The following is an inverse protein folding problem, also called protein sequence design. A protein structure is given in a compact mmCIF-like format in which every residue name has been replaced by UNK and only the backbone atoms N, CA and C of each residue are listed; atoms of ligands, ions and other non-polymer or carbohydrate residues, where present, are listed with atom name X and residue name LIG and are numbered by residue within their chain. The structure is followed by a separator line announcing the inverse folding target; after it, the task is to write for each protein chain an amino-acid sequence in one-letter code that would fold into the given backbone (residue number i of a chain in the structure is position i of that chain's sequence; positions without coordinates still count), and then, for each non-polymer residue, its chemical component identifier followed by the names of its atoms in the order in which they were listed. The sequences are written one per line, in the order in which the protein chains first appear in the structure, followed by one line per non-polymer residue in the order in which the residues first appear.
data_IF_244824120512
#
_entry.id   IF_244824120512
#
_cell.length_a   1.000
_cell.length_b   1.000
_cell.length_c   1.000
_cell.angle_alpha   90.00
_cell.angle_beta   90.00
_cell.angle_gamma   90.00
#
_symmetry.space_group_name_H-M   'P 1'
#
loop_
_entity.id
_entity.type
_entity.pdbx_description
1 polymer ?
#
# COMPACT_ATOMS: atom_id res chain seq x y z
N UNK A 1 -14.68 -5.01 -0.16
CA UNK A 1 -13.93 -3.09 0.20
C UNK A 1 -15.04 -2.57 1.13
N UNK A 2 -16.28 -2.30 0.05
CA UNK A 2 -16.82 -1.15 0.25
C UNK A 2 -17.18 -1.39 2.05
N UNK A 3 -18.06 -2.35 2.61
CA UNK A 3 -18.05 -2.83 3.49
C UNK A 3 -16.93 -2.48 4.81
N UNK A 4 -15.90 -3.11 4.36
CA UNK A 4 -14.80 -2.80 5.34
C UNK A 4 -14.28 -1.43 5.50
N UNK A 5 -14.27 -0.54 4.46
CA UNK A 5 -13.61 0.57 4.38
C UNK A 5 -14.97 1.43 5.23
N UNK A 6 -16.38 1.42 4.99
CA UNK A 6 -17.16 1.92 6.00
C UNK A 6 -17.19 2.10 7.38
N UNK A 7 -17.55 0.37 7.32
CA UNK A 7 -17.76 0.16 8.67
C UNK A 7 -15.91 0.42 9.49
N UNK A 8 -15.37 0.21 8.87
CA UNK A 8 -13.53 1.22 9.86
C UNK A 8 -13.73 2.35 9.99
N UNK A 9 -14.52 3.32 8.77
CA UNK A 9 -14.50 4.95 8.71
C UNK A 9 -15.23 4.73 9.59
N UNK A 10 -16.65 4.45 10.05
CA UNK A 10 -17.44 4.98 11.05
C UNK A 10 -17.01 4.53 12.63
N UNK A 11 -16.20 3.55 12.91
CA UNK A 11 -16.13 3.12 13.93
C UNK A 11 -14.41 4.65 14.37
N UNK A 12 -13.35 4.24 12.98
CA UNK A 12 -12.58 5.52 13.63
C UNK A 12 -12.56 6.61 13.76
N UNK A 13 -13.60 7.12 13.15
CA UNK A 13 -14.60 8.73 13.22
C UNK A 13 -15.06 8.56 14.03
N UNK A 14 -15.69 7.45 14.81
CA UNK A 14 -16.30 7.77 16.46
C UNK A 14 -15.41 7.85 17.09
N UNK A 15 -14.24 7.19 17.36
CA UNK A 15 -13.41 7.12 17.96
C UNK A 15 -12.47 8.30 17.83
N UNK A 16 -12.23 8.96 16.85
CA UNK A 16 -11.40 10.32 16.74
C UNK A 16 -12.25 11.40 17.00
N UNK A 17 -13.45 11.40 17.15
CA UNK A 17 -14.29 12.33 17.65
C UNK A 17 -14.36 12.45 18.91
N UNK A 18 -14.23 10.81 19.89
CA UNK A 18 -14.54 11.51 21.30
C UNK A 18 -12.65 10.93 22.32
N UNK A 19 -12.00 10.97 20.95
CA UNK A 19 -10.19 11.18 21.57
C UNK A 19 -9.68 13.01 21.68
N UNK A 20 -10.35 13.37 19.90
CA UNK A 20 -9.88 14.44 19.69
C UNK A 20 -11.54 15.42 19.38
N UNK A 21 -11.93 16.41 20.21
CA UNK A 21 -13.09 16.82 19.92
C UNK A 21 -12.60 17.80 19.06
N UNK A 22 -13.52 17.98 17.91
CA UNK A 22 -13.48 19.56 17.40
C UNK A 22 -12.31 19.33 16.12
N UNK A 23 -11.32 18.54 16.36
CA UNK A 23 -10.05 18.50 15.28
C UNK A 23 -11.01 18.04 14.06
N UNK A 24 -11.44 17.26 14.09
CA UNK A 24 -12.27 16.96 12.50
C UNK A 24 -12.61 17.61 11.99
N UNK A 25 -13.92 18.65 12.93
CA UNK A 25 -14.22 19.45 11.89
C UNK A 25 -13.40 20.44 11.55
N UNK A 26 -11.61 20.77 12.20
CA UNK A 26 -10.98 22.13 11.69
C UNK A 26 -10.46 21.28 10.78
N UNK A 27 -10.45 20.00 10.33
CA UNK A 27 -9.38 19.52 9.19
C UNK A 27 -10.75 19.72 8.12
N UNK A 28 -12.12 19.70 8.09
CA UNK A 28 -12.97 19.73 7.34
C UNK A 28 -13.50 21.13 6.87
N UNK A 29 -13.14 22.14 7.55
CA UNK A 29 -13.96 23.48 7.67
C UNK A 29 -12.74 24.18 6.89
N UNK A 30 -11.44 23.72 6.86
CA UNK A 30 -10.21 24.42 6.14
C UNK A 30 -10.72 23.54 4.27
N UNK A 31 -11.04 24.36 3.28
CA UNK A 31 -11.21 24.69 2.11
C UNK A 31 -10.20 23.10 1.61
N UNK A 32 -8.71 23.92 1.55
CA UNK A 32 -7.54 23.09 0.93
C UNK A 32 -7.60 21.92 1.72
N UNK A 33 -8.07 21.95 2.88
CA UNK A 33 -7.20 20.42 4.23
C UNK A 33 -8.83 19.45 3.18
N UNK A 34 -9.67 19.78 3.16
CA UNK A 34 -11.14 18.91 3.08
C UNK A 34 -10.73 18.77 1.53
N UNK A 35 -10.02 19.25 0.57
CA UNK A 35 -9.72 19.37 -0.99
C UNK A 35 -8.56 17.83 -1.13
N UNK A 36 -7.70 18.07 0.02
CA UNK A 36 -6.70 17.12 -0.01
C UNK A 36 -7.45 15.61 0.82
N UNK A 37 -8.08 15.96 1.59
CA UNK A 37 -8.90 14.37 2.16
C UNK A 37 -9.53 14.17 1.08
N UNK A 38 -10.46 14.66 0.55
CA UNK A 38 -10.77 13.98 -1.00
C UNK A 38 -10.22 13.47 -1.58
N UNK A 39 -9.27 14.06 -2.11
CA UNK A 39 -8.05 14.10 -3.10
C UNK A 39 -7.71 12.38 -2.71
N UNK A 40 -6.86 12.42 -1.69
CA UNK A 40 -6.36 11.13 -0.50
C UNK A 40 -7.52 9.89 -0.53
N UNK A 41 -8.83 10.50 0.03
CA UNK A 41 -9.66 9.53 -0.09
C UNK A 41 -10.02 8.86 -1.00
N UNK A 42 -9.84 9.47 -2.09
CA UNK A 42 -10.42 8.67 -3.50
C UNK A 42 -9.64 7.81 -4.58
N UNK A 43 -8.03 8.98 -4.84
CA UNK A 43 -7.64 8.36 -5.72
C UNK A 43 -6.00 7.47 -4.74
N UNK A 44 -6.28 7.71 -3.42
CA UNK A 44 -5.08 7.58 -2.59
C UNK A 44 -5.60 6.10 -1.89
N UNK A 45 -6.81 5.95 -1.15
CA UNK A 45 -7.39 5.16 -0.02
C UNK A 45 -8.62 3.97 -1.25
N UNK A 46 -9.19 5.04 -2.10
CA UNK A 46 -10.21 3.90 -2.22
C UNK A 46 -9.92 2.86 -3.80
N UNK A 47 -8.90 3.96 -4.36
CA UNK A 47 -8.44 3.13 -5.48
C UNK A 47 -6.95 2.18 -5.57
N UNK A 48 -6.19 2.93 -4.48
CA UNK A 48 -5.80 1.31 -3.90
C UNK A 48 -6.41 0.06 -3.20
N UNK A 49 -7.20 0.26 -2.35
CA UNK A 49 -8.12 -1.28 -2.39
C UNK A 49 -8.95 -1.33 -3.25
N UNK A 50 -9.35 -0.61 -3.83
CA UNK A 50 -10.11 -1.45 -5.15
C UNK A 50 -9.39 -2.30 -6.21
N UNK A 51 -8.02 -1.40 -6.28
CA UNK A 51 -7.12 -2.07 -7.62
C UNK A 51 -6.65 -2.65 -7.00
N UNK A 52 -6.27 -3.52 -5.72
CA UNK A 52 -5.13 -4.39 -5.19
C UNK A 52 -6.19 -5.40 -5.15
N UNK A 53 -7.66 -5.03 -4.85
CA UNK A 53 -8.49 -6.71 -4.60
C UNK A 53 -9.16 -7.08 -5.85
N UNK A 54 -9.11 -5.99 -7.01
CA UNK A 54 -8.79 -6.83 -8.73
C UNK A 54 -8.05 -6.92 -8.86
N UNK A 55 -6.70 -6.34 -8.39
CA UNK A 55 -5.12 -7.33 -8.55
C UNK A 55 -5.34 -9.28 -8.13
N UNK A 56 -5.99 -9.32 -6.92
CA UNK A 56 -6.09 -10.14 -6.37
C UNK A 56 -6.89 -11.75 -7.35
N UNK A 57 -7.98 -10.54 -7.60
CA UNK A 57 -8.83 -11.67 -8.36
C UNK A 57 -8.42 -12.18 -9.55
N UNK A 58 -7.79 -11.53 -10.37
CA UNK A 58 -6.65 -11.89 -11.48
C UNK A 58 -5.82 -12.31 -11.49
N UNK A 59 -5.17 -12.66 -10.18
CA UNK A 59 -3.80 -13.10 -9.74
C UNK A 59 -3.81 -14.17 -8.72
N UNK A 60 -3.16 -13.56 -7.72
CA UNK A 60 -3.02 -14.34 -5.99
C UNK A 60 -3.36 -13.47 -5.68
N UNK A 61 -2.99 -13.64 -4.23
CA UNK A 61 -2.84 -12.39 -2.85
C UNK A 61 -1.38 -12.05 -2.99
N UNK A 62 -0.15 -13.36 -3.02
CA UNK A 62 1.15 -13.25 -3.15
C UNK A 62 2.03 -12.08 -4.33
N UNK A 63 1.06 -12.70 -5.07
CA UNK A 63 1.84 -11.99 -6.49
C UNK A 63 1.32 -10.17 -6.84
N UNK A 64 -0.10 -10.39 -5.89
CA UNK A 64 -0.36 -8.61 -6.19
C UNK A 64 0.17 -7.72 -5.46
N UNK A 65 0.72 -8.23 -4.22
CA UNK A 65 1.27 -7.84 -3.31
C UNK A 65 2.92 -7.38 -3.51
N UNK A 66 3.44 -8.00 -4.29
CA UNK A 66 4.60 -7.82 -4.76
C UNK A 66 4.65 -7.16 -5.77
N UNK A 67 3.46 -7.01 -7.00
CA UNK A 67 3.53 -5.98 -8.17
C UNK A 67 3.13 -4.88 -7.09
N UNK A 68 2.41 -4.74 -6.15
CA UNK A 68 2.40 -3.46 -5.18
C UNK A 68 3.57 -2.45 -4.98
N UNK A 69 4.24 -3.95 -4.66
CA UNK A 69 5.85 -3.03 -3.70
C UNK A 69 6.54 -2.27 -5.26
N UNK A 70 5.93 -2.29 -6.47
CA UNK A 70 6.64 -0.72 -7.56
C UNK A 70 6.71 0.52 -7.20
N UNK A 71 5.46 0.40 -6.11
CA UNK A 71 5.00 1.66 -5.53
C UNK A 71 6.79 2.90 -5.38
N UNK A 72 7.69 2.51 -4.70
CA UNK A 72 8.59 3.27 -4.90
C UNK A 72 8.99 3.71 -6.09
N UNK A 73 9.43 3.08 -7.27
CA UNK A 73 9.10 3.44 -8.68
C UNK A 73 8.29 4.43 -9.00
N UNK A 74 6.52 4.59 -8.53
CA UNK A 74 5.75 5.67 -8.83
C UNK A 74 6.35 7.00 -7.94
N UNK A 75 6.60 6.75 -6.61
CA UNK A 75 6.82 7.90 -6.24
C UNK A 75 8.29 8.74 -6.57
N UNK A 76 9.36 7.67 -7.09
CA UNK A 76 10.45 8.41 -7.47
C UNK A 76 10.04 9.26 -8.82
N UNK A 77 9.18 8.59 -9.60
CA UNK A 77 8.54 9.48 -10.94
C UNK A 77 8.26 10.55 -10.33
N UNK A 78 7.45 10.37 -9.61
CA UNK A 78 6.25 11.58 -9.35
C UNK A 78 7.59 12.48 -8.37
N UNK A 79 8.18 12.41 -7.73
CA UNK A 79 9.59 12.88 -7.50
C UNK A 79 10.13 13.83 -8.59
N UNK A 80 10.40 13.20 -9.49
CA UNK A 80 11.56 13.88 -10.75
C UNK A 80 10.51 14.83 -11.55
N UNK A 81 9.14 14.43 -11.88
CA UNK A 81 8.75 15.06 -12.45
C UNK A 81 7.61 16.27 -12.11
N UNK A 82 7.29 16.72 -10.82
CA UNK A 82 6.70 17.37 -10.20
C UNK A 82 7.09 18.17 -9.54
N UNK A 83 8.02 17.44 -8.44
CA UNK A 83 9.23 18.13 -7.66
C UNK A 83 10.32 18.38 -8.81
N UNK A 84 10.88 18.13 -9.67
CA UNK A 84 11.89 18.80 -10.75
C UNK A 84 12.98 18.04 -9.95
N UNK A 85 12.67 16.98 -8.71
CA UNK A 85 14.09 16.37 -7.92
C UNK A 85 14.88 15.06 -9.13
N UNK A 86 15.68 15.29 -9.56
CA UNK A 86 16.71 13.84 -10.25
C UNK A 86 16.65 13.08 -9.66
N UNK A 87 16.24 11.56 -10.29
CA UNK A 87 16.56 10.57 -9.45
C UNK A 87 18.01 10.01 -8.81
N UNK A 88 18.19 9.25 -7.51
CA UNK A 88 19.97 9.39 -7.65
C UNK A 88 19.87 7.90 -8.56
N UNK A 89 21.59 7.79 -8.64
CA UNK A 89 21.98 6.76 -8.94
C UNK A 89 21.43 5.37 -8.78
N UNK A 90 21.27 5.40 -7.62
CA UNK A 90 20.98 4.34 -6.72
C UNK A 90 18.83 3.81 -7.09
N UNK A 91 18.40 5.26 -6.72
CA UNK A 91 17.55 5.28 -7.34
C UNK A 91 16.68 3.99 -9.32
N UNK A 92 17.31 4.71 -10.17
CA UNK A 92 17.76 4.49 -11.11
C UNK A 92 18.01 3.00 -11.36
N UNK A 93 18.76 2.77 -10.34
CA UNK A 93 19.74 1.18 -10.40
C UNK A 93 18.24 0.36 -9.80
N UNK A 94 17.62 0.82 -8.67
CA UNK A 94 16.63 0.03 -7.82
C UNK A 94 15.21 0.31 -9.33
N UNK A 95 14.65 1.26 -9.72
CA UNK A 95 14.19 0.74 -10.88
C UNK A 95 14.55 -0.19 -12.06
N UNK A 96 15.75 -0.35 -12.42
CA UNK A 96 16.23 -1.30 -13.55
C UNK A 96 15.66 -2.81 -12.60
N UNK A 97 15.96 -3.15 -11.89
CA UNK A 97 15.75 -4.11 -10.77
C UNK A 97 14.34 -4.41 -10.69
N UNK A 98 13.40 -3.78 -10.47
CA UNK A 98 12.27 -3.75 -9.79
C UNK A 98 11.54 -4.22 -11.21
N UNK A 99 11.33 -3.57 -12.54
CA UNK A 99 11.14 -4.06 -13.46
C UNK A 99 11.86 -5.30 -14.12
N UNK A 100 13.03 -5.43 -13.90
CA UNK A 100 13.38 -7.19 -14.13
C UNK A 100 12.66 -8.01 -13.21
N UNK A 101 12.22 -7.65 -11.64
CA UNK A 101 11.63 -8.19 -10.99
C UNK A 101 10.24 -8.69 -11.21
N UNK A 102 9.76 -7.39 -12.39
CA UNK A 102 8.00 -7.63 -12.52
C UNK A 102 8.12 -8.13 -13.86
N UNK A 103 9.53 -8.47 -14.41
CA UNK A 103 9.40 -9.14 -16.02
C UNK A 103 9.31 -10.58 -15.37
N UNK A 104 10.25 -11.54 -14.63
CA UNK A 104 10.25 -12.92 -14.06
C UNK A 104 8.98 -13.03 -13.94
N UNK A 105 7.84 -12.54 -12.65
CA UNK A 105 6.37 -12.24 -12.49
C UNK A 105 5.66 -12.58 -13.70
N UNK A 106 5.30 -11.55 -14.49
CA UNK A 106 4.54 -11.58 -15.18
C UNK A 106 4.73 -12.43 -17.12
N UNK A 107 5.91 -13.11 -16.70
CA UNK A 107 6.60 -14.22 -17.96
C UNK A 107 6.63 -15.33 -17.71
N UNK A 108 6.65 -15.67 -16.19
CA UNK A 108 7.25 -16.53 -15.74
C UNK A 108 9.01 -17.14 -15.85
N UNK A 109 9.44 -15.99 -16.21
CA UNK A 109 10.80 -16.20 -16.84
C UNK A 109 11.09 -16.78 -18.56
N UNK A 110 10.01 -16.74 -18.96
CA UNK A 110 9.71 -17.25 -20.50
C UNK A 110 9.30 -15.77 -21.47
N UNK A 111 9.70 -15.71 -22.61
CA UNK A 111 9.69 -14.60 -23.22
C UNK A 111 8.73 -14.97 -24.14
N UNK A 112 8.08 -16.01 -24.60
CA UNK A 112 7.24 -16.52 -25.00
C UNK A 112 5.48 -16.45 -24.54
N UNK A 113 5.56 -16.31 -23.88
CA UNK A 113 4.21 -16.30 -23.19
C UNK A 113 4.06 -15.42 -21.56
N UNK A 114 2.90 -14.99 -21.67
CA UNK A 114 3.07 -14.28 -19.90
C UNK A 114 1.95 -15.45 -18.96
N UNK A 115 2.77 -15.72 -17.93
CA UNK A 115 2.77 -16.29 -16.75
C UNK A 115 1.26 -15.52 -16.01
N UNK A 116 1.00 -14.26 -16.62
CA UNK A 116 0.24 -13.48 -15.28
C UNK A 116 -0.64 -12.92 -17.43
N UNK A 117 -1.92 -12.85 -16.34
CA UNK A 117 -2.84 -12.24 -17.74
C UNK A 117 -2.64 -10.82 -17.58
N UNK A 118 -2.90 -9.99 -18.76
CA UNK A 118 -2.44 -9.15 -19.08
C UNK A 118 -3.51 -7.96 -18.17
N UNK A 119 -4.69 -8.58 -17.88
CA UNK A 119 -5.54 -7.98 -16.74
C UNK A 119 -5.13 -7.41 -15.13
N UNK A 120 -4.23 -8.94 -14.81
CA UNK A 120 -3.61 -8.84 -13.47
C UNK A 120 -2.57 -7.81 -13.46
N UNK A 121 -1.53 -7.84 -14.41
CA UNK A 121 -0.65 -7.05 -14.58
C UNK A 121 -0.83 -5.47 -14.75
N UNK A 122 -2.27 -5.42 -14.98
CA UNK A 122 -2.55 -3.81 -15.22
C UNK A 122 -2.76 -3.17 -13.46
N UNK A 123 -3.94 -4.25 -13.34
CA UNK A 123 -4.35 -3.82 -12.11
C UNK A 123 -3.59 -4.12 -10.71
N UNK A 124 -2.15 -4.87 -10.99
CA UNK A 124 -1.45 -4.55 -10.09
C UNK A 124 -0.42 -3.23 -10.37
N UNK A 125 -0.22 -3.16 -11.56
CA UNK A 125 0.78 -1.91 -11.81
C UNK A 125 0.26 -0.24 -11.47
N UNK A 126 -1.37 -0.71 -11.73
CA UNK A 126 -2.31 0.70 -11.31
C UNK A 126 -2.26 1.05 -9.54
N UNK A 127 -2.37 -0.73 -8.79
CA UNK A 127 -2.64 -0.39 -7.96
C UNK A 127 -1.28 0.32 -6.96
N UNK A 128 -0.03 -0.24 -7.74
CA UNK A 128 1.24 0.49 -7.16
C UNK A 128 1.33 1.67 -7.06
N UNK A 129 0.51 2.37 -8.39
CA UNK A 129 0.75 3.58 -8.33
C UNK A 129 -0.43 4.35 -7.72
N UNK A 130 -1.71 4.03 -7.33
CA UNK A 130 -2.34 4.33 -6.53
C UNK A 130 -1.74 3.93 -4.67
N UNK A 131 -0.88 3.18 -4.80
CA UNK A 131 -0.59 3.07 -3.18
C UNK A 131 0.52 3.77 -3.29
N UNK A 132 1.47 4.66 -4.06
CA UNK A 132 1.76 5.83 -4.32
C UNK A 132 1.25 7.04 -3.92
N UNK A 133 0.10 7.30 -4.21
CA UNK A 133 -0.71 8.18 -4.29
C UNK A 133 -1.46 8.29 -2.89
N UNK A 134 -1.67 7.24 -2.38
CA UNK A 134 -2.00 6.31 -0.57
C UNK A 134 -0.80 7.20 0.25
N UNK A 135 0.41 7.18 0.09
CA UNK A 135 1.30 7.81 0.93
C UNK A 135 1.91 8.90 0.66
N UNK A 136 1.59 9.71 -0.70
CA UNK A 136 1.97 10.87 -0.94
C UNK A 136 0.85 11.55 -0.22
N UNK A 137 -0.33 11.56 -0.71
CA UNK A 137 -1.15 12.97 -0.37
C UNK A 137 -1.96 12.92 0.66
N UNK A 138 -1.58 12.41 1.90
CA UNK A 138 -1.88 12.33 2.85
C UNK A 138 -1.36 12.95 4.35
N UNK A 139 0.19 13.20 3.29
CA UNK A 139 1.83 13.70 4.54
C UNK A 139 0.80 15.03 4.98
N UNK A 140 0.74 16.30 4.42
CA UNK A 140 0.25 17.53 4.45
C UNK A 140 -0.67 17.52 5.68
N UNK A 141 -1.43 16.98 5.90
CA UNK A 141 -2.45 16.29 6.70
C UNK A 141 -2.17 15.88 8.02
N UNK A 142 -1.38 14.50 7.73
CA UNK A 142 -0.74 13.95 8.86
C UNK A 142 0.56 14.66 9.28
N UNK A 143 0.90 16.03 9.30
CA UNK A 143 1.88 17.10 9.66
C UNK A 143 1.15 18.05 10.78
N UNK A 144 -0.11 17.66 10.21
CA UNK A 144 -1.37 18.83 11.13
C UNK A 144 -2.03 18.16 12.02
N UNK A 145 -2.84 16.95 11.56
CA UNK A 145 -3.53 15.80 12.10
C UNK A 145 -3.51 14.53 12.70
N UNK A 146 -3.96 14.44 13.74
CA UNK A 146 -3.70 12.90 14.15
C UNK A 146 -3.99 12.41 12.94
N UNK A 147 -3.21 10.83 12.75
CA UNK A 147 -3.88 9.73 11.74
C UNK A 147 -4.63 9.11 12.04
N UNK A 148 -5.25 9.21 13.29
CA UNK A 148 -6.48 8.38 13.50
C UNK A 148 -7.87 9.31 12.59
N UNK A 149 -7.86 10.48 12.94
CA UNK A 149 -8.78 11.69 12.01
C UNK A 149 -8.66 11.34 11.06
N UNK A 150 -7.34 11.71 10.32
CA UNK A 150 -7.16 11.69 8.74
C UNK A 150 -7.46 9.87 7.94
N UNK A 151 -7.24 9.30 8.70
CA UNK A 151 -7.41 7.57 8.24
C UNK A 151 -9.28 7.16 8.47
N UNK A 152 -9.42 8.10 9.76
CA UNK A 152 -11.04 7.59 9.78
C UNK A 152 -12.01 8.29 8.73
N UNK A 153 -11.76 9.57 8.68
CA UNK A 153 -12.28 10.52 7.29
C UNK A 153 -12.04 10.06 6.13
N UNK A 154 -11.12 9.53 5.91
CA UNK A 154 -10.60 9.00 4.42
C UNK A 154 -11.20 7.89 4.08
N UNK A 155 -11.36 7.29 4.75
CA UNK A 155 -12.15 5.35 5.12
C UNK A 155 -13.59 5.85 4.69
N UNK A 156 -14.31 6.33 5.56
CA UNK A 156 -15.67 6.81 5.80
C UNK A 156 -15.94 7.20 4.06
N UNK A 157 -14.94 8.65 3.69
CA UNK A 157 -15.37 9.01 2.74
C UNK A 157 -15.37 8.02 1.23
N UNK A 158 -14.20 7.13 1.27
CA UNK A 158 -13.63 6.23 0.74
C UNK A 158 -15.23 5.21 0.53
N UNK A 159 -15.42 4.53 1.83
CA UNK A 159 -16.66 3.70 1.87
C UNK A 159 -18.13 3.94 1.29
N UNK A 160 -18.13 5.56 2.08
CA UNK A 160 -19.72 6.16 1.21
C UNK A 160 -19.20 6.00 -0.36
N UNK A 161 -18.63 6.07 -1.07
CA UNK A 161 -17.67 6.26 -2.79
C UNK A 161 -18.31 4.87 -2.84
N UNK A 162 -17.86 3.86 -2.40
CA UNK A 162 -18.14 2.22 -2.77
C UNK A 162 -19.26 1.49 -2.40
N UNK A 163 -19.91 2.24 -1.51
CA UNK A 163 -21.41 2.01 -0.94
C UNK A 163 -22.26 1.52 -2.05
N UNK A 164 -22.59 2.13 -2.87
CA UNK A 164 -23.38 1.60 -4.22
C UNK A 164 -23.22 -0.01 -4.81
N UNK A 165 -21.94 -0.36 -4.67
CA UNK A 165 -21.42 -1.76 -5.33
C UNK A 165 -22.23 -2.79 -3.64
N UNK A 166 -22.86 -2.49 -2.48
CA UNK A 166 -23.39 -2.96 -2.20
C UNK A 166 -24.70 -3.72 -2.04
N UNK A 167 -25.42 -2.35 -2.41
CA UNK A 167 -26.50 -2.57 -3.14
C UNK A 167 -26.82 -3.07 -4.59
N UNK A 168 -25.84 -3.26 -5.20
CA UNK A 168 -26.00 -3.94 -6.92
C UNK A 168 -25.65 -5.33 -6.84
N UNK A 169 -24.43 -5.19 -5.97
CA UNK A 169 -23.91 -6.53 -5.86
C UNK A 169 -24.52 -7.78 -4.97
N UNK A 170 -25.29 -8.69 -5.16
CA UNK A 170 -26.08 -10.02 -4.37
C UNK A 170 -25.35 -10.10 -2.77
N UNK A 171 -25.59 -9.66 -1.42
CA UNK A 171 -25.02 -10.44 -0.43
C UNK A 171 -24.28 -11.64 -0.29
N UNK A 172 -23.56 -12.02 -0.22
CA UNK A 172 -23.13 -14.11 0.00
C UNK A 172 -23.78 -14.05 1.59
N UNK A 173 -24.50 -15.14 1.30
CA UNK A 173 -25.05 -15.99 2.56
C UNK A 173 -24.15 -16.20 3.85
N UNK A 174 -24.02 -15.47 4.61
CA UNK A 174 -22.53 -15.41 5.53
C UNK A 174 -22.81 -15.90 6.34
N UNK A 175 -22.16 -17.11 7.07
CA UNK A 175 -22.40 -17.79 8.72
C UNK A 175 -22.05 -17.05 9.88
N UNK A 176 -21.90 -17.06 11.06
CA UNK A 176 -21.33 -16.70 12.29
C UNK A 176 -19.64 -16.56 11.92
N UNK A 177 -19.29 -17.97 11.35
CA UNK A 177 -17.38 -17.64 11.12
C UNK A 177 -16.97 -16.50 10.51
N UNK A 178 -17.42 -16.64 9.36
CA UNK A 178 -17.82 -15.40 8.22
C UNK A 178 -17.64 -13.71 8.72
N UNK A 179 -19.11 -13.76 9.89
CA UNK A 179 -18.74 -12.23 10.82
C UNK A 179 -18.21 -12.02 11.37
N UNK A 180 -17.66 -13.00 11.68
CA UNK A 180 -16.37 -12.88 13.09
C UNK A 180 -15.30 -12.91 11.85
N UNK A 181 -15.06 -13.77 11.02
CA UNK A 181 -13.55 -13.15 10.08
C UNK A 181 -13.98 -11.78 9.52
N UNK A 182 -15.04 -11.24 8.89
CA UNK A 182 -15.33 -9.85 8.91
C UNK A 182 -14.81 -9.01 9.62
N UNK A 183 -15.24 -9.36 11.18
CA UNK A 183 -14.94 -7.94 11.99
C UNK A 183 -13.53 -8.18 12.41
N UNK A 184 -12.88 -9.00 12.68
CA UNK A 184 -11.36 -9.18 12.46
C UNK A 184 -10.36 -8.62 11.30
N UNK A 185 -11.25 -8.81 10.57
CA UNK A 185 -10.73 -7.59 9.39
C UNK A 185 -11.03 -6.26 9.42
N UNK A 186 -12.15 -5.73 9.54
CA UNK A 186 -12.44 -4.81 9.84
C UNK A 186 -11.40 -3.79 10.70
N UNK A 187 -11.67 -4.69 11.97
CA UNK A 187 -10.79 -4.42 13.10
C UNK A 187 -9.15 -4.29 12.97
N UNK A 188 -8.75 -5.43 12.95
CA UNK A 188 -7.11 -5.77 13.03
C UNK A 188 -6.77 -5.45 11.62
N UNK A 189 -6.86 -6.56 10.66
CA UNK A 189 -6.38 -5.87 9.25
C UNK A 189 -6.62 -4.33 8.32
N UNK A 190 -7.95 -3.73 8.91
CA UNK A 190 -8.32 -2.61 8.45
C UNK A 190 -7.51 -1.33 9.44
N UNK A 191 -8.91 -1.00 10.25
CA UNK A 191 -8.65 -0.06 11.15
C UNK A 191 -7.45 0.37 11.88
N UNK A 192 -6.73 -1.15 13.05
CA UNK A 192 -5.26 -0.66 13.45
C UNK A 192 -4.65 -0.71 12.59
N UNK A 193 -4.33 -1.54 11.19
CA UNK A 193 -3.08 -1.44 10.49
C UNK A 193 -3.09 0.05 9.93
N UNK A 194 -3.73 0.19 9.39
CA UNK A 194 -4.24 1.49 8.70
C UNK A 194 -3.74 2.54 9.68
N UNK A 195 -4.38 2.40 10.15
CA UNK A 195 -3.69 3.69 11.64
C UNK A 195 -2.57 3.75 11.84
N UNK A 196 -2.02 2.67 12.53
CA UNK A 196 -0.34 2.31 12.87
C UNK A 196 0.34 2.77 11.75
N UNK A 197 0.06 2.35 10.54
CA UNK A 197 0.47 2.55 9.47
C UNK A 197 0.79 4.37 9.23
N UNK A 198 0.08 4.70 9.17
CA UNK A 198 -0.25 6.42 8.91
C UNK A 198 0.61 6.98 10.73
N UNK A 199 0.37 6.88 11.52
CA UNK A 199 1.29 6.51 12.64
C UNK A 199 2.41 6.28 12.84
N UNK A 200 3.00 5.27 11.93
CA UNK A 200 4.65 4.99 11.74
C UNK A 200 5.26 6.33 11.19
N UNK A 201 4.63 6.24 10.39
CA UNK A 201 5.00 7.72 9.38
C UNK A 201 5.45 8.72 9.77
N UNK A 202 5.02 9.24 10.84
CA UNK A 202 5.10 10.54 11.87
C UNK A 202 6.57 9.90 12.62
N UNK A 203 7.23 8.93 13.18
CA UNK A 203 7.97 8.58 13.96
C UNK A 203 9.08 7.50 13.53
N UNK A 204 8.55 7.35 12.41
CA UNK A 204 9.99 6.67 12.06
C UNK A 204 10.41 6.79 10.35
N UNK A 205 11.57 6.67 10.21
CA UNK A 205 12.36 7.24 8.94
C UNK A 205 11.56 6.39 7.65
N UNK A 206 11.46 6.79 7.00
CA UNK A 206 10.96 6.37 5.31
C UNK A 206 11.73 4.87 4.63
N UNK A 207 13.05 5.18 5.48
CA UNK A 207 13.50 3.90 5.07
C UNK A 207 13.25 3.02 6.17
N UNK A 208 13.11 3.12 7.36
CA UNK A 208 12.61 2.27 8.26
C UNK A 208 11.41 1.55 7.88
N UNK A 209 10.47 2.66 7.48
CA UNK A 209 8.95 2.31 7.35
C UNK A 209 9.16 1.60 6.01
N UNK A 210 9.90 1.36 5.22
CA UNK A 210 9.89 0.26 3.90
C UNK A 210 10.77 -0.64 3.94
N UNK A 211 11.50 -0.73 5.16
CA UNK A 211 12.27 -2.22 5.95
C UNK A 211 10.90 -2.95 6.28
N UNK A 212 10.28 -2.43 7.21
CA UNK A 212 9.00 -2.77 7.55
C UNK A 212 8.01 -3.68 7.11
N UNK A 213 7.89 -2.87 5.56
CA UNK A 213 6.82 -3.12 4.93
C UNK A 213 7.35 -4.07 4.04
N UNK A 214 8.44 -4.35 4.37
CA UNK A 214 8.66 -5.76 3.22
C UNK A 214 8.57 -7.01 4.20
N UNK A 215 8.02 -7.03 4.86
CA UNK A 215 7.51 -8.34 5.91
C UNK A 215 6.12 -8.88 5.56
N UNK A 216 5.31 -7.28 4.76
CA UNK A 216 4.00 -7.95 4.47
C UNK A 216 4.16 -8.80 2.96
N UNK A 217 4.55 -8.47 1.89
CA UNK A 217 4.74 -9.86 1.01
C UNK A 217 5.28 -10.98 1.31
N UNK A 218 5.99 -11.10 2.52
CA UNK A 218 6.93 -12.09 2.75
C UNK A 218 5.91 -13.16 3.56
N UNK A 219 4.52 -12.32 4.23
CA UNK A 219 3.91 -13.36 5.58
C UNK A 219 2.58 -13.16 4.60
N UNK A 220 2.52 -12.57 3.62
CA UNK A 220 1.20 -12.90 2.74
C UNK A 220 1.53 -14.28 2.20
N UNK A 221 2.95 -14.33 1.49
CA UNK A 221 3.13 -15.89 0.63
C UNK A 221 3.38 -17.07 1.95
N UNK A 222 3.76 -16.62 2.73
CA UNK A 222 3.77 -17.56 3.69
C UNK A 222 2.52 -18.25 4.22
N UNK A 223 1.77 -17.90 4.35
CA UNK A 223 0.75 -18.12 4.60
C UNK A 223 -0.44 -18.67 3.42
N UNK A 224 -0.34 -18.12 2.42
CA UNK A 224 -0.77 -18.66 0.89
C UNK A 224 -0.44 -20.12 0.28
N UNK A 225 0.86 -19.90 0.84
CA UNK A 225 1.50 -21.77 0.82
C UNK A 225 1.13 -22.55 1.89
N UNK A 226 1.22 -22.02 2.72
CA UNK A 226 0.80 -23.12 4.09
C UNK A 226 -0.65 -23.29 4.28
N UNK A 227 -1.28 -22.36 4.36
CA UNK A 227 -2.93 -22.68 4.19
C UNK A 227 -3.77 -22.96 3.27
N UNK A 228 -3.45 -22.02 1.91
CA UNK A 228 -4.08 -21.93 0.72
C UNK A 228 -2.88 -23.07 -0.33
N UNK A 229 -2.43 -23.84 -0.11
CA UNK A 229 -1.21 -24.59 -0.85
C UNK A 229 -1.11 -23.60 -2.25
N UNK A 230 -1.14 -22.64 -2.36
CA UNK A 230 -0.80 -21.73 -2.88
C UNK A 230 1.00 -22.52 -3.80
N UNK A 231 0.75 -22.82 -5.03
CA UNK A 231 2.04 -23.41 -5.85
C UNK A 231 3.14 -22.07 -6.31
N UNK A 232 4.37 -22.03 -5.60
CA UNK A 232 5.23 -20.67 -6.32
C UNK A 232 5.89 -21.53 -7.35
N UNK A 233 6.37 -20.61 -8.35
CA UNK A 233 7.24 -20.98 -9.59
C UNK A 233 8.63 -20.28 -8.77
N UNK A 234 9.59 -20.63 -9.55
CA UNK A 234 11.12 -19.94 -9.53
C UNK A 234 11.11 -19.03 -10.13
N UNK A 235 10.34 -18.22 -11.01
CA UNK A 235 10.34 -17.33 -11.75
C UNK A 235 9.74 -15.85 -10.67
N UNK A 236 8.51 -16.49 -9.98
CA UNK A 236 7.49 -16.28 -9.44
C UNK A 236 8.61 -15.61 -7.75
N UNK A 237 9.07 -16.55 -7.23
CA UNK A 237 10.36 -16.84 -6.34
C UNK A 237 11.58 -15.45 -6.62
N UNK A 238 12.24 -16.06 -7.69
CA UNK A 238 13.35 -14.72 -8.15
C UNK A 238 12.74 -13.38 -8.63
N UNK A 239 11.20 -13.10 -9.12
CA UNK A 239 10.87 -12.17 -9.58
C UNK A 239 10.21 -11.30 -7.49
N UNK A 240 9.88 -11.86 -7.08
CA UNK A 240 9.34 -11.20 -5.92
C UNK A 240 10.62 -10.70 -4.91
N UNK A 241 11.82 -12.24 -5.25
CA UNK A 241 13.29 -11.10 -4.36
C UNK A 241 13.88 -10.32 -4.65
N UNK A 242 13.56 -9.80 -6.11
CA UNK A 242 14.33 -8.96 -6.97
C UNK A 242 13.32 -7.57 -6.61
N UNK A 243 12.19 -7.40 -6.32
CA UNK A 243 11.41 -6.30 -6.19
C UNK A 243 11.43 -5.90 -4.45
N UNK A 244 11.38 -6.65 -3.61
CA UNK A 244 11.79 -6.53 -2.26
C UNK A 244 12.96 -5.98 -2.30
N UNK A 245 14.49 -6.70 -2.96
CA UNK A 245 15.39 -6.11 -2.67
C UNK A 245 15.42 -4.57 -3.30
N UNK A 246 14.54 -4.10 -4.17
CA UNK A 246 14.68 -3.20 -4.32
C UNK A 246 14.04 -1.78 -3.59
N UNK A 247 12.92 -2.56 -2.99
CA UNK A 247 12.46 -1.66 -1.90
C UNK A 247 13.38 -1.45 -0.70
N UNK A 248 14.26 -2.84 -0.04
CA UNK A 248 15.33 -2.54 0.82
C UNK A 248 16.20 -1.59 0.14
N UNK A 249 17.51 -1.85 -1.03
CA UNK A 249 17.89 -0.78 -1.31
C UNK A 249 17.69 0.61 -1.04
N UNK A 250 16.34 0.86 -1.47
CA UNK A 250 16.27 2.51 -1.33
C UNK A 250 15.59 3.13 -0.15
N UNK A 251 15.03 2.00 0.75
CA UNK A 251 15.11 2.39 2.35
C UNK A 251 16.36 2.36 3.28
N UNK A 252 17.56 1.99 2.49
CA UNK A 252 18.71 2.12 3.44
C UNK A 252 19.69 3.75 2.81
N UNK A 253 19.92 4.57 3.57
CA UNK A 253 20.76 5.66 3.71
C UNK A 253 22.14 5.48 3.41
N UNK A 254 21.94 5.74 1.65
CA UNK A 254 23.53 5.49 1.54
C UNK A 254 24.35 6.74 1.78
N UNK A 255 24.51 7.65 3.03
CA UNK A 255 25.53 8.08 3.38
C UNK A 255 25.95 7.90 5.00
N UNK A 256 25.07 7.10 5.38
CA UNK A 256 25.31 6.21 6.75
C UNK A 256 26.16 4.72 6.23
N UNK A 257 25.98 4.63 4.73
CA UNK A 257 26.98 2.90 4.55
C UNK A 257 28.03 3.68 4.15
N UNK A 258 28.15 4.79 3.24
CA UNK A 258 29.80 5.18 3.00
C UNK A 258 30.23 5.86 4.28
N UNK A 259 29.51 5.92 5.11
CA UNK A 259 30.27 6.63 6.54
C UNK A 259 31.07 5.34 6.99
N UNK A 260 29.91 3.79 7.03
CA UNK A 260 30.71 2.82 7.49
C UNK A 260 31.70 1.96 7.08
N UNK A 261 31.41 2.29 5.31
CA UNK A 261 32.67 2.01 4.99
C UNK A 261 34.04 2.70 4.65
N UNK A 262 34.11 4.18 4.87
CA UNK A 262 35.19 4.78 5.11
C UNK A 262 35.85 4.28 6.12
N UNK A 263 35.18 4.05 7.68
CA UNK A 263 36.07 3.84 8.99
C UNK A 263 36.35 2.50 8.84
N UNK A 264 35.64 1.32 7.60
CA UNK A 264 36.54 0.20 7.45
C UNK A 264 37.75 0.49 6.82
N UNK A 265 38.13 1.68 6.22
CA UNK A 265 39.30 1.88 5.43
C UNK A 265 40.48 2.85 6.45
N UNK A 266 40.49 2.74 7.33
CA UNK A 266 41.05 3.91 8.54
C UNK A 266 41.15 2.84 9.77
N UNK A 267 41.43 1.32 9.81
CA UNK A 267 42.27 0.83 10.45
C UNK A 267 43.05 0.04 9.97
#
# INVERSE_FOLDING_TARGET
VALRLLAAGVLLTLWSAIKFPGESRQLVANKANRRLLFLFAILGMANSQLSYFLAIKYSNAPTATVIQYLQPVFIILWLALAKHQWPRRVDCFSIAIALLGTFFLATGGRLDQLSLTPVALFWGIWCAAAAALYTLLPRPLLQRFDALIVCGLAMLISGLLLSPALVIIPAPRLNLLDWLLVAYIVIGGTMFSYTLFLQSIRYISPAATGILSAFEPLVATILAVGLLGTQLTWAAVSGSVLILFTTILQAVPLRQVARLLHLTRLK
#
